data_IF_208257467977
#
_entry.id   IF_208257467977
#
_cell.length_a   1.000
_cell.length_b   1.000
_cell.length_c   1.000
_cell.angle_alpha   90.00
_cell.angle_beta   90.00
_cell.angle_gamma   90.00
#
_symmetry.space_group_name_H-M   'P 1'
#
loop_
_entity.id
_entity.type
_entity.pdbx_description
1 polymer ?
#
# COMPACT_ATOMS: atom_id res chain seq x y z
N UNK A 1 -9.43 -11.30 17.35
CA UNK A 1 -10.23 -9.91 17.15
C UNK A 1 -11.49 -10.19 16.53
N UNK A 2 -12.90 -9.35 17.80
CA UNK A 2 -12.21 -7.95 18.39
C UNK A 2 -11.74 -8.23 20.00
N UNK A 3 -10.83 -7.59 20.98
CA UNK A 3 -10.49 -7.88 22.08
C UNK A 3 -11.45 -7.16 23.02
N UNK A 4 -11.71 -7.69 23.99
CA UNK A 4 -12.71 -7.35 24.66
C UNK A 4 -11.93 -6.85 26.08
N UNK A 5 -12.40 -5.83 26.79
CA UNK A 5 -12.29 -5.60 27.76
C UNK A 5 -12.76 -6.11 29.09
N UNK A 6 -12.11 -6.27 30.46
CA UNK A 6 -12.40 -7.31 31.74
C UNK A 6 -13.69 -7.28 32.05
N UNK A 7 -14.76 -6.64 32.16
CA UNK A 7 -16.12 -6.07 31.85
C UNK A 7 -17.10 -6.69 31.32
N UNK A 8 -16.62 -7.39 29.72
CA UNK A 8 -16.97 -6.82 28.42
C UNK A 8 -17.40 -5.96 27.67
N UNK A 9 -17.69 -4.69 28.61
CA UNK A 9 -17.98 -3.32 28.24
C UNK A 9 -17.51 -2.81 26.43
N UNK A 10 -16.16 -2.66 26.32
CA UNK A 10 -15.99 -2.20 25.06
C UNK A 10 -15.03 -3.67 24.48
N UNK A 11 -15.12 -3.46 22.98
CA UNK A 11 -15.05 -4.39 21.71
C UNK A 11 -14.27 -3.44 21.12
N UNK A 12 -12.63 -3.88 20.97
CA UNK A 12 -11.56 -3.05 19.97
C UNK A 12 -10.85 -4.41 18.83
N UNK A 13 -10.92 -3.93 17.51
CA UNK A 13 -10.28 -4.10 16.47
C UNK A 13 -8.96 -3.03 16.10
N UNK A 14 -8.19 -3.81 15.64
CA UNK A 14 -7.04 -3.26 15.62
C UNK A 14 -5.67 -3.87 14.63
N UNK A 15 -5.61 -2.96 13.37
CA UNK A 15 -4.33 -3.36 12.93
C UNK A 15 -3.30 -2.01 13.46
N UNK A 16 -1.90 -2.73 13.46
CA UNK A 16 -0.99 -2.15 13.81
C UNK A 16 -0.02 -2.72 14.91
N UNK A 17 0.84 -1.92 16.01
CA UNK A 17 1.60 -2.45 16.86
C UNK A 17 1.11 -1.35 18.06
N UNK A 18 1.04 -1.55 19.09
CA UNK A 18 1.25 -0.27 20.23
C UNK A 18 2.51 -0.91 20.83
N UNK A 19 3.43 -0.19 20.97
CA UNK A 19 5.03 -0.49 20.85
C UNK A 19 5.42 -0.25 22.37
N UNK A 20 4.31 0.55 23.45
CA UNK A 20 4.60 0.85 24.72
C UNK A 20 3.24 0.20 25.34
N UNK A 21 3.08 -0.95 25.12
CA UNK A 21 1.61 -1.81 25.63
C UNK A 21 2.25 -2.29 26.70
N UNK A 22 3.50 -3.22 26.73
CA UNK A 22 3.96 -3.35 28.30
C UNK A 22 4.19 -2.02 29.45
N UNK A 23 4.10 -1.51 29.14
CA UNK A 23 4.04 -0.36 30.50
C UNK A 23 2.66 -0.21 30.60
N UNK A 24 2.30 0.08 29.61
CA UNK A 24 0.59 0.09 29.45
C UNK A 24 -0.31 -1.01 30.43
N UNK A 25 0.53 -2.05 30.27
CA UNK A 25 -0.07 -3.19 31.16
C UNK A 25 0.37 -3.45 32.18
N UNK A 26 1.66 -3.21 32.62
CA UNK A 26 1.96 -3.16 33.79
C UNK A 26 1.28 -1.92 34.87
N UNK A 27 0.88 -0.68 33.99
CA UNK A 27 0.32 -0.08 34.99
C UNK A 27 -1.56 -0.06 34.95
N UNK A 28 -1.74 -1.28 34.47
CA UNK A 28 -3.34 -1.34 34.59
C UNK A 28 -3.53 -2.36 35.33
N UNK A 29 -2.32 -3.57 35.38
CA UNK A 29 -2.44 -4.48 36.32
C UNK A 29 -2.27 -3.70 37.82
N UNK A 30 -1.63 -2.75 37.59
CA UNK A 30 -1.22 -2.08 38.89
C UNK A 30 -2.52 -1.55 39.60
N UNK A 31 -3.67 -0.77 38.49
CA UNK A 31 -5.11 -1.05 39.24
C UNK A 31 -5.90 -1.93 39.85
N UNK A 32 -5.48 -3.02 39.13
CA UNK A 32 -6.41 -4.55 40.02
C UNK A 32 -7.21 -5.00 38.21
N UNK A 33 -6.62 -4.80 36.96
CA UNK A 33 -7.05 -5.19 35.48
C UNK A 33 -6.74 -6.62 35.27
N UNK A 34 -7.37 -7.28 35.37
CA UNK A 34 -6.75 -8.87 34.49
C UNK A 34 -6.75 -8.80 33.07
N UNK A 35 -5.54 -9.36 32.79
CA UNK A 35 -5.37 -9.59 31.10
C UNK A 35 -5.82 -11.22 30.78
N UNK A 36 -6.63 -11.11 29.68
CA UNK A 36 -6.49 -12.48 29.13
C UNK A 36 -5.54 -12.83 28.20
N UNK A 37 -5.21 -12.27 27.20
CA UNK A 37 -4.31 -12.71 26.15
C UNK A 37 -2.88 -11.76 25.96
N UNK A 38 -2.04 -12.10 25.43
CA UNK A 38 -0.19 -11.60 25.45
C UNK A 38 -0.58 -10.59 24.14
N UNK A 39 -1.56 -9.78 23.96
CA UNK A 39 -1.32 -9.13 22.56
C UNK A 39 -1.52 -7.58 23.14
N UNK A 40 -0.88 -7.04 22.20
CA UNK A 40 -0.46 -5.42 22.40
C UNK A 40 -2.24 -4.88 22.40
N UNK A 41 -3.12 -5.40 21.41
CA UNK A 41 -4.58 -4.70 21.20
C UNK A 41 -5.58 -4.90 22.66
N UNK A 42 -4.84 -5.42 23.12
CA UNK A 42 -5.77 -6.47 24.80
C UNK A 42 -5.50 -4.82 25.70
N UNK A 43 -4.53 -3.58 25.47
CA UNK A 43 -4.24 -2.78 26.38
C UNK A 43 -5.41 -1.79 25.93
N UNK A 44 -5.51 -1.56 25.07
CA UNK A 44 -6.52 -0.48 24.25
C UNK A 44 -7.99 -0.75 24.85
N UNK A 45 -8.29 -1.91 24.69
CA UNK A 45 -9.44 -1.94 25.34
C UNK A 45 -10.04 -2.00 26.99
N UNK A 46 -8.56 -2.52 27.48
CA UNK A 46 -8.65 -2.29 28.95
C UNK A 46 -8.40 -0.82 28.91
N UNK A 47 -7.37 0.17 28.18
CA UNK A 47 -7.18 1.48 28.98
C UNK A 47 -8.76 2.42 28.54
N UNK A 48 -9.72 1.84 27.41
CA UNK A 48 -10.81 2.81 27.42
C UNK A 48 -11.83 2.34 28.43
N UNK A 49 -11.93 1.00 29.37
CA UNK A 49 -13.07 0.79 30.25
C UNK A 49 -12.62 1.59 31.43
N UNK A 50 -10.97 1.92 31.83
CA UNK A 50 -10.27 2.48 33.09
C UNK A 50 -10.51 3.52 33.17
N UNK A 51 -10.77 4.51 31.45
CA UNK A 51 -11.25 5.76 31.79
C UNK A 51 -12.26 6.44 31.68
N UNK A 52 -13.39 5.26 31.13
CA UNK A 52 -14.71 5.37 30.90
C UNK A 52 -14.84 5.13 32.27
N UNK A 53 -14.68 4.49 33.03
CA UNK A 53 -14.69 4.51 34.80
C UNK A 53 -14.71 6.03 35.34
N UNK A 54 -13.77 6.57 34.57
CA UNK A 54 -13.15 7.65 35.43
C UNK A 54 -14.39 9.09 35.07
N UNK A 55 -14.57 9.03 33.58
CA UNK A 55 -15.24 10.32 32.88
C UNK A 55 -16.71 9.91 32.07
N UNK A 56 -17.31 9.15 32.55
CA UNK A 56 -18.65 8.26 31.72
C UNK A 56 -18.66 8.88 30.25
N UNK A 57 -17.84 9.01 29.63
CA UNK A 57 -18.15 9.44 28.50
C UNK A 57 -16.88 8.52 27.41
N UNK A 58 -17.60 7.98 26.50
CA UNK A 58 -17.16 7.00 25.16
C UNK A 58 -15.95 7.95 24.42
N UNK A 59 -16.48 8.83 24.18
CA UNK A 59 -15.70 9.77 23.24
C UNK A 59 -14.51 10.17 23.89
N UNK A 60 -14.63 11.19 25.16
CA UNK A 60 -13.44 11.53 25.76
C UNK A 60 -12.63 10.79 26.20
N UNK A 61 -13.15 8.96 26.47
CA UNK A 61 -12.21 8.14 26.70
C UNK A 61 -11.26 7.58 25.58
N UNK A 62 -11.99 7.65 24.87
CA UNK A 62 -10.97 7.16 23.31
C UNK A 62 -9.73 8.67 23.05
N UNK A 63 -10.26 9.86 23.71
CA UNK A 63 -9.58 10.44 23.62
C UNK A 63 -8.47 10.50 24.16
N UNK A 64 -8.19 10.04 25.34
CA UNK A 64 -7.39 9.76 26.84
C UNK A 64 -6.86 8.83 26.48
N UNK A 65 -6.92 8.06 25.74
CA UNK A 65 -6.57 6.31 25.26
C UNK A 65 -5.37 6.97 24.07
N UNK A 66 -5.64 7.51 23.38
CA UNK A 66 -4.85 8.28 22.05
C UNK A 66 -4.02 8.91 22.66
N UNK A 67 -4.46 9.56 23.71
CA UNK A 67 -2.73 10.64 23.92
C UNK A 67 -1.53 9.94 24.73
N UNK A 68 -1.90 8.38 25.07
CA UNK A 68 -1.12 7.55 25.69
C UNK A 68 -0.92 6.32 25.08
N UNK A 69 -1.45 6.20 24.20
CA UNK A 69 -0.80 4.79 22.95
C UNK A 69 0.54 5.42 22.28
N UNK A 70 1.54 4.62 22.34
CA UNK A 70 2.26 4.97 20.91
C UNK A 70 2.47 3.71 20.23
N UNK A 71 2.98 4.49 18.94
CA UNK A 71 2.98 3.06 17.73
C UNK A 71 1.87 3.43 16.69
N UNK A 72 2.01 2.46 15.54
CA UNK A 72 1.40 2.30 14.70
C UNK A 72 -0.19 1.57 14.66
N UNK A 73 -1.23 2.62 14.62
CA UNK A 73 -2.83 2.05 14.50
C UNK A 73 -3.72 2.33 14.11
N UNK A 74 -4.60 1.44 13.27
CA UNK A 74 -5.99 1.41 12.90
C UNK A 74 -7.11 0.72 13.97
N UNK A 75 -7.83 1.69 14.50
CA UNK A 75 -8.78 1.56 15.58
C UNK A 75 -10.20 1.29 15.58
N UNK A 76 -10.86 -0.08 15.29
CA UNK A 76 -12.84 0.35 15.26
C UNK A 76 -13.14 -0.24 17.19
N UNK A 77 -13.49 1.05 17.65
CA UNK A 77 -13.99 0.53 19.20
C UNK A 77 -15.73 0.45 19.37
N UNK A 78 -15.97 -0.50 19.97
CA UNK A 78 -17.20 -0.66 20.65
C UNK A 78 -17.45 -0.42 21.86
N UNK A 79 -18.68 0.48 22.53
CA UNK A 79 -18.76 0.49 23.68
C UNK A 79 -20.55 -0.25 24.27
N UNK A 80 -20.63 -0.97 24.98
CA UNK A 80 -22.00 -1.69 25.07
C UNK A 80 -22.74 -0.80 25.68
N UNK A 81 -22.57 0.63 26.44
CA UNK A 81 -23.64 1.60 26.63
C UNK A 81 -23.61 2.38 25.68
N UNK A 82 -22.74 2.10 24.68
CA UNK A 82 -23.16 3.69 23.27
C UNK A 82 -23.30 2.52 22.23
N UNK A 83 -24.53 1.38 22.06
CA UNK A 83 -24.54 0.62 20.59
C UNK A 83 -24.85 1.28 19.10
N UNK A 84 -25.46 2.42 19.54
CA UNK A 84 -25.51 3.21 17.85
C UNK A 84 -24.37 3.77 17.34
N UNK A 85 -22.93 3.65 17.93
CA UNK A 85 -22.02 4.24 17.12
C UNK A 85 -20.66 3.58 17.17
N UNK A 86 -20.11 3.21 16.48
CA UNK A 86 -18.42 2.94 16.48
C UNK A 86 -17.56 4.17 17.07
N UNK A 87 -16.34 4.30 17.39
CA UNK A 87 -15.32 5.18 16.89
C UNK A 87 -14.45 5.24 16.49
N UNK A 88 -14.04 5.38 15.44
CA UNK A 88 -12.73 4.88 15.13
C UNK A 88 -11.25 6.17 15.16
N UNK A 89 -10.00 5.41 15.09
CA UNK A 89 -9.09 6.36 15.46
C UNK A 89 -7.36 5.67 14.78
N UNK A 90 -6.88 6.35 14.10
CA UNK A 90 -6.07 6.17 13.02
C UNK A 90 -4.74 6.95 13.72
N UNK A 91 -3.25 6.03 13.02
CA UNK A 91 -1.92 6.79 13.05
C UNK A 91 -1.11 5.76 12.56
N UNK A 92 -0.48 6.27 11.57
CA UNK A 92 0.92 5.50 10.90
C UNK A 92 0.18 4.37 9.83
N UNK A 93 -1.32 4.09 10.04
CA UNK A 93 -1.67 2.60 10.11
C UNK A 93 -2.82 2.68 8.96
N UNK A 94 -3.39 1.90 7.78
CA UNK A 94 -4.12 2.99 6.48
C UNK A 94 -5.53 2.37 7.44
N UNK A 95 -6.57 3.48 7.45
CA UNK A 95 -8.17 3.43 7.88
C UNK A 95 -8.95 4.50 7.06
N UNK A 96 -9.86 3.81 5.93
CA UNK A 96 -10.76 4.76 5.58
C UNK A 96 -12.54 4.51 5.84
N UNK A 97 -12.98 5.42 5.77
CA UNK A 97 -14.34 5.27 5.69
C UNK A 97 -15.32 5.42 4.75
N UNK A 98 -16.73 4.53 4.81
CA UNK A 98 -17.47 4.87 3.80
C UNK A 98 -19.02 5.22 3.97
N UNK A 99 -19.45 5.83 3.30
CA UNK A 99 -20.54 6.51 3.06
C UNK A 99 -21.99 5.64 2.22
N UNK A 100 -22.59 4.99 2.91
CA UNK A 100 -23.66 4.26 2.07
C UNK A 100 -25.08 5.14 2.78
N UNK A 101 -26.50 4.29 2.32
CA UNK A 101 -27.64 4.83 2.62
C UNK A 101 -27.85 3.92 4.14
N UNK A 102 -28.33 4.89 5.27
CA UNK A 102 -28.73 4.49 6.39
C UNK A 102 -27.35 3.39 7.20
N UNK A 103 -26.39 3.60 6.74
CA UNK A 103 -25.16 2.92 7.27
C UNK A 103 -23.63 3.31 6.93
N UNK A 104 -22.85 3.13 7.90
CA UNK A 104 -21.75 3.54 7.48
C UNK A 104 -20.53 2.17 7.92
N UNK A 105 -19.29 2.43 7.13
CA UNK A 105 -18.46 1.27 6.89
C UNK A 105 -16.77 2.02 7.25
N UNK A 106 -16.63 0.98 8.02
CA UNK A 106 -14.89 1.12 8.17
C UNK A 106 -14.21 0.08 7.90
N UNK A 107 -13.10 0.00 7.34
CA UNK A 107 -12.04 -0.67 6.48
C UNK A 107 -11.00 0.19 6.34
N UNK A 108 -9.65 -1.20 6.57
CA UNK A 108 -8.10 -1.04 6.27
C UNK A 108 -8.24 -0.97 4.75
N UNK A 109 -9.01 -1.34 3.84
CA UNK A 109 -8.76 -1.22 2.15
C UNK A 109 -10.19 -1.04 1.77
N UNK A 110 -10.66 -0.46 0.81
CA UNK A 110 -11.42 -0.01 -0.39
C UNK A 110 -11.88 -1.57 -0.66
N UNK A 111 -11.22 -2.29 -1.32
CA UNK A 111 -12.14 -3.45 -1.38
C UNK A 111 -12.83 -4.15 -0.86
N UNK A 112 -12.67 -4.05 0.82
CA UNK A 112 -13.55 -4.39 1.72
C UNK A 112 -14.79 -4.72 1.45
N UNK A 113 -15.42 -2.67 0.99
CA UNK A 113 -16.66 -2.06 1.09
C UNK A 113 -17.01 -1.83 -0.20
N UNK A 114 -16.33 -2.01 -1.36
CA UNK A 114 -16.68 -1.69 -2.36
C UNK A 114 -17.88 -2.02 -2.89
N UNK A 115 -18.39 -2.96 -2.36
CA UNK A 115 -19.73 -3.90 -3.07
C UNK A 115 -20.91 -3.15 -2.23
N UNK A 116 -20.52 -2.52 -1.33
CA UNK A 116 -22.06 -1.72 -0.36
C UNK A 116 -22.00 0.45 -0.68
N UNK A 117 -20.63 0.93 -0.78
CA UNK A 117 -20.08 2.02 -1.26
C UNK A 117 -18.89 2.19 -1.85
N UNK A 118 -19.08 3.10 -2.66
CA UNK A 118 -18.06 3.73 -3.64
C UNK A 118 -17.52 4.73 -3.17
N UNK A 119 -18.40 5.96 -1.76
CA UNK A 119 -18.06 7.26 -1.43
C UNK A 119 -17.13 6.79 -0.49
N UNK A 120 -15.70 7.32 -0.43
CA UNK A 120 -15.32 7.25 0.97
C UNK A 120 -13.96 8.39 1.32
N UNK A 121 -13.86 8.12 2.62
CA UNK A 121 -12.75 9.32 2.80
C UNK A 121 -11.75 8.46 3.46
N UNK A 122 -10.40 8.85 3.13
CA UNK A 122 -9.04 8.16 3.87
C UNK A 122 -8.96 9.27 4.76
N UNK A 123 -8.87 8.63 6.27
CA UNK A 123 -8.29 9.38 7.11
C UNK A 123 -6.93 9.59 7.25
N UNK A 124 -6.86 10.44 7.74
CA UNK A 124 -5.33 11.36 8.37
C UNK A 124 -4.43 10.62 9.26
N UNK A 125 -2.81 10.66 10.15
CA UNK A 125 -2.88 10.26 11.18
C UNK A 125 -3.35 11.53 12.46
N UNK A 126 -3.94 10.89 13.14
CA UNK A 126 -4.21 11.68 14.59
C UNK A 126 -6.05 11.78 14.58
N UNK A 127 -6.65 11.93 13.24
CA UNK A 127 -8.02 12.14 13.32
C UNK A 127 -8.67 10.72 13.79
N UNK A 128 -9.93 11.32 14.52
CA UNK A 128 -11.08 10.39 15.25
C UNK A 128 -12.13 10.35 14.75
N UNK A 129 -12.75 9.72 14.01
CA UNK A 129 -14.26 9.63 13.53
C UNK A 129 -15.11 8.61 14.35
N UNK A 130 -16.79 9.02 13.93
CA UNK A 130 -17.58 8.63 14.54
C UNK A 130 -18.84 8.20 14.02
N UNK A 131 -18.63 7.10 13.42
CA UNK A 131 -19.72 6.29 12.71
C UNK A 131 -21.22 6.16 13.58
N UNK A 132 -22.04 6.08 12.76
CA UNK A 132 -23.07 5.99 13.13
C UNK A 132 -24.11 5.42 11.80
N UNK A 133 -25.54 5.09 11.91
CA UNK A 133 -26.59 5.29 10.89
C UNK A 133 -26.88 6.07 10.39
N UNK A 134 -27.07 7.12 10.68
CA UNK A 134 -27.14 8.75 10.41
C UNK A 134 -25.88 9.37 9.75
N UNK A 135 -24.77 8.75 9.60
CA UNK A 135 -23.21 9.39 9.18
C UNK A 135 -21.83 9.18 9.97
N UNK A 136 -21.15 9.80 9.42
CA UNK A 136 -19.58 10.08 9.94
C UNK A 136 -19.68 11.23 10.10
N UNK A 137 -19.34 11.56 11.58
CA UNK A 137 -18.48 12.79 12.11
C UNK A 137 -16.84 12.52 11.92
N UNK A 138 -16.24 13.50 11.65
CA UNK A 138 -14.48 13.41 11.75
C UNK A 138 -14.37 14.41 12.56
N UNK A 139 -12.70 14.45 13.21
CA UNK A 139 -12.28 14.66 14.50
C UNK A 139 -10.82 14.81 14.39
N UNK A 140 -10.16 16.19 14.50
CA UNK A 140 -8.50 15.91 14.76
C UNK A 140 -8.48 15.61 15.79
N UNK A 141 -6.91 15.41 16.27
CA UNK A 141 -6.33 14.87 17.40
C UNK A 141 -6.52 15.52 18.66
N UNK A 142 -7.10 17.11 18.75
CA UNK A 142 -7.29 17.54 19.83
C UNK A 142 -9.30 17.36 20.20
N UNK A 143 -9.74 16.48 19.17
CA UNK A 143 -11.21 16.37 19.33
C UNK A 143 -12.48 17.17 19.02
N UNK A 144 -11.84 18.27 17.63
CA UNK A 144 -12.60 19.41 17.20
C UNK A 144 -12.97 18.77 15.46
N UNK A 145 -14.67 18.80 15.04
CA UNK A 145 -14.79 18.56 13.88
C UNK A 145 -13.96 19.27 12.88
N UNK A 146 -13.85 18.31 11.70
CA UNK A 146 -13.32 18.59 10.76
C UNK A 146 -13.89 17.91 9.30
N UNK A 147 -13.88 18.86 8.28
CA UNK A 147 -14.54 18.68 6.95
C UNK A 147 -13.48 17.66 6.19
N UNK A 148 -13.90 16.73 5.56
CA UNK A 148 -12.68 16.26 4.50
C UNK A 148 -13.31 16.08 3.27
N UNK A 149 -12.32 15.82 1.80
CA UNK A 149 -12.94 15.50 0.69
C UNK A 149 -13.22 14.03 0.38
N UNK A 150 -14.55 14.05 -0.21
CA UNK A 150 -14.83 12.53 -0.21
C UNK A 150 -14.25 12.20 -1.64
N UNK A 151 -13.77 10.94 -1.86
CA UNK A 151 -13.23 10.23 -2.45
C UNK A 151 -14.10 9.39 -3.71
N UNK A 152 -14.17 9.32 -4.49
CA UNK A 152 -15.51 8.12 -5.39
C UNK A 152 -14.49 7.01 -6.23
N UNK A 153 -15.06 6.04 -5.75
CA UNK A 153 -13.93 4.70 -5.93
C UNK A 153 -14.36 4.62 -7.60
N UNK A 154 -13.75 4.54 -8.53
CA UNK A 154 -14.10 4.05 -10.11
C UNK A 154 -14.30 2.75 -10.54
N UNK A 155 -13.44 1.84 -9.47
CA UNK A 155 -13.58 0.48 -9.68
C UNK A 155 -14.49 -0.20 -9.88
N UNK A 156 -15.43 -1.12 -11.01
CA UNK A 156 -16.77 -2.00 -10.81
C UNK A 156 -16.34 -2.65 -9.99
N UNK A 157 -17.56 -2.85 -9.47
CA UNK A 157 -17.68 -4.18 -8.27
C UNK A 157 -17.88 -5.43 -8.86
N UNK A 158 -18.37 -5.74 -10.10
CA UNK A 158 -17.64 -7.11 -10.60
C UNK A 158 -15.40 -7.28 -10.96
N UNK A 159 -15.21 -6.25 -11.17
CA UNK A 159 -13.85 -6.37 -10.60
C UNK A 159 -12.93 -7.19 -9.36
N UNK A 160 -13.90 -6.69 -8.25
CA UNK A 160 -14.36 -7.18 -6.73
C UNK A 160 -14.66 -8.85 -6.74
N UNK A 161 -15.17 -9.50 -7.58
CA UNK A 161 -15.96 -10.85 -7.73
C UNK A 161 -14.70 -11.78 -8.36
N UNK A 162 -14.90 -13.04 -8.14
CA UNK A 162 -13.85 -13.72 -8.88
C UNK A 162 -14.35 -14.45 -9.97
N UNK A 163 -15.33 -13.43 -10.70
CA UNK A 163 -15.35 -13.72 -12.63
C UNK A 163 -15.67 -15.14 -13.21
N UNK A 164 -15.59 -16.27 -11.69
CA UNK A 164 -16.31 -18.06 -12.56
C UNK A 164 -14.75 -18.25 -12.02
N UNK A 165 -13.71 -17.57 -11.51
CA UNK A 165 -12.52 -18.46 -11.03
C UNK A 165 -12.32 -18.75 -9.90
N UNK A 166 -11.98 -20.17 -9.39
CA UNK A 166 -11.58 -20.86 -8.26
C UNK A 166 -11.11 -19.71 -6.88
N UNK A 167 -10.06 -19.36 -7.43
CA UNK A 167 -9.40 -18.37 -6.42
C UNK A 167 -9.23 -16.87 -7.09
N UNK A 168 -8.98 -15.92 -6.06
CA UNK A 168 -8.56 -14.37 -6.80
C UNK A 168 -7.52 -14.43 -7.60
N UNK A 169 -6.00 -15.17 -6.54
CA UNK A 169 -5.03 -15.10 -7.55
C UNK A 169 -5.01 -15.35 -8.61
N UNK A 170 -5.63 -17.04 -9.53
CA UNK A 170 -6.08 -17.40 -10.76
C UNK A 170 -6.11 -16.37 -11.79
N UNK A 171 -7.39 -15.73 -11.07
CA UNK A 171 -7.92 -14.39 -11.55
C UNK A 171 -7.14 -13.24 -11.86
N UNK A 172 -6.48 -13.18 -11.28
CA UNK A 172 -5.50 -11.90 -11.31
C UNK A 172 -3.86 -12.21 -12.12
N UNK A 173 -3.92 -13.45 -12.09
CA UNK A 173 -2.73 -13.91 -13.13
C UNK A 173 -3.65 -13.99 -14.75
N UNK A 174 -5.05 -14.30 -14.72
CA UNK A 174 -5.24 -14.19 -16.27
C UNK A 174 -5.59 -13.04 -16.50
N UNK A 175 -5.86 -11.56 -15.71
CA UNK A 175 -6.21 -10.51 -15.97
C UNK A 175 -4.94 -9.63 -16.33
N UNK A 176 -3.45 -10.16 -16.07
CA UNK A 176 -2.48 -9.37 -16.10
C UNK A 176 -1.90 -8.88 -18.03
N UNK A 177 -2.94 -9.35 -18.93
CA UNK A 177 -2.81 -8.69 -20.10
C UNK A 177 -3.83 -7.50 -20.33
N UNK A 178 -4.65 -7.52 -19.50
CA UNK A 178 -5.59 -6.05 -19.47
C UNK A 178 -4.89 -5.45 -18.92
N UNK A 179 -4.52 -5.43 -17.36
CA UNK A 179 -3.94 -4.56 -16.56
C UNK A 179 -2.72 -4.25 -17.76
N UNK A 180 -1.69 -4.44 -17.96
CA UNK A 180 -0.56 -4.36 -18.61
C UNK A 180 -1.07 -3.53 -19.66
N UNK A 181 -2.68 -3.74 -20.48
CA UNK A 181 -2.77 -2.61 -21.76
C UNK A 181 -2.73 -0.92 -21.04
N UNK A 182 -4.32 -1.56 -19.80
CA UNK A 182 -4.22 -0.26 -19.11
C UNK A 182 -3.01 0.65 -18.86
N UNK A 183 -2.24 -0.23 -18.24
CA UNK A 183 -1.39 0.65 -17.76
C UNK A 183 0.05 0.82 -18.80
N UNK A 184 -0.12 0.30 -19.89
CA UNK A 184 0.55 1.06 -20.90
C UNK A 184 -0.16 2.31 -21.94
N UNK A 185 -1.08 1.54 -22.45
CA UNK A 185 -1.47 1.94 -23.47
C UNK A 185 -1.70 3.44 -23.58
N UNK A 186 -2.61 4.28 -22.50
CA UNK A 186 -2.79 5.59 -22.25
C UNK A 186 -1.42 6.07 -22.45
N UNK A 187 -0.29 5.89 -22.40
CA UNK A 187 1.42 6.45 -22.19
C UNK A 187 1.77 6.49 -23.18
N UNK A 188 1.43 5.62 -24.13
CA UNK A 188 2.02 5.35 -25.64
C UNK A 188 1.47 6.75 -26.22
N UNK A 189 2.13 7.42 -26.80
CA UNK A 189 1.51 8.46 -27.83
C UNK A 189 2.57 8.95 -28.87
N UNK A 190 2.39 8.54 -29.91
CA UNK A 190 3.18 9.06 -31.98
C UNK A 190 4.34 8.16 -31.17
N UNK A 191 4.66 7.42 -30.96
CA UNK A 191 6.02 6.16 -30.72
C UNK A 191 6.52 6.79 -29.30
N UNK A 192 6.06 7.75 -28.77
CA UNK A 192 6.42 8.56 -27.46
C UNK A 192 6.32 7.82 -25.90
N UNK A 193 6.64 7.82 -25.06
CA UNK A 193 6.25 7.57 -23.68
C UNK A 193 5.75 8.90 -22.82
N UNK A 194 5.04 9.08 -22.50
CA UNK A 194 4.63 10.33 -21.86
C UNK A 194 3.17 10.51 -21.19
N UNK A 195 3.82 11.17 -20.12
CA UNK A 195 3.25 10.89 -18.68
C UNK A 195 2.85 12.45 -18.39
N UNK A 196 1.23 12.56 -18.31
CA UNK A 196 0.55 13.83 -18.15
C UNK A 196 0.82 14.51 -16.81
N UNK A 197 0.73 13.83 -15.98
CA UNK A 197 0.86 14.74 -14.68
C UNK A 197 2.53 14.70 -13.90
N UNK A 198 3.10 13.94 -14.70
CA UNK A 198 4.71 14.31 -13.60
C UNK A 198 5.10 15.60 -13.57
N UNK A 199 5.74 15.80 -12.78
CA UNK A 199 5.60 17.67 -12.41
C UNK A 199 7.52 17.44 -12.56
N UNK A 200 8.18 16.42 -12.86
CA UNK A 200 9.84 16.47 -12.93
C UNK A 200 10.06 16.97 -14.09
N UNK A 201 10.73 17.95 -13.86
CA UNK A 201 11.05 18.26 -15.69
C UNK A 201 12.61 17.84 -15.91
N UNK A 202 12.68 18.14 -17.24
CA UNK A 202 14.24 16.92 -17.66
C UNK A 202 15.95 18.02 -17.25
N UNK A 203 15.46 19.24 -16.28
CA UNK A 203 16.81 19.78 -15.96
C UNK A 203 16.91 18.93 -14.52
N UNK A 204 15.54 18.83 -13.57
CA UNK A 204 15.90 18.14 -12.45
C UNK A 204 15.75 16.82 -12.58
N UNK A 205 16.12 15.91 -13.71
CA UNK A 205 16.00 14.52 -13.92
C UNK A 205 17.39 14.26 -14.04
N UNK A 206 18.27 15.44 -15.31
CA UNK A 206 19.48 15.64 -15.11
C UNK A 206 20.23 16.06 -14.00
N UNK A 207 19.62 16.67 -12.80
CA UNK A 207 20.20 17.09 -11.94
C UNK A 207 20.28 16.18 -10.61
N UNK A 208 19.87 14.99 -10.92
CA UNK A 208 19.53 13.76 -10.15
C UNK A 208 20.90 12.62 -9.76
N UNK A 209 21.89 12.61 -8.73
CA UNK A 209 23.19 11.84 -9.20
C UNK A 209 22.85 10.51 -8.49
N UNK A 210 22.06 10.13 -7.50
CA UNK A 210 21.49 9.14 -7.27
C UNK A 210 20.03 8.53 -7.15
N UNK A 211 20.02 7.45 -7.14
CA UNK A 211 18.61 6.92 -7.82
C UNK A 211 18.54 5.40 -7.01
N UNK A 212 17.37 5.92 -5.65
CA UNK A 212 16.57 4.77 -5.19
C UNK A 212 15.92 4.23 -5.21
N UNK A 213 15.58 2.68 -5.31
CA UNK A 213 14.12 2.39 -5.08
C UNK A 213 13.69 1.75 -4.10
N UNK A 214 13.02 1.82 -3.42
CA UNK A 214 12.64 1.39 -2.05
C UNK A 214 10.59 1.38 -1.98
N UNK A 215 10.68 0.00 -1.10
CA UNK A 215 9.63 -0.78 -1.04
C UNK A 215 9.53 -2.20 -0.30
N UNK A 216 8.64 -3.18 -0.01
CA UNK A 216 8.44 -3.95 0.33
C UNK A 216 7.72 -5.43 -0.58
N UNK A 217 8.39 -6.59 0.27
CA UNK A 217 7.52 -7.59 -0.90
C UNK A 217 7.74 -7.86 -1.85
N UNK A 218 6.98 -8.29 -2.78
CA UNK A 218 6.87 -8.17 -4.41
C UNK A 218 7.34 -6.68 -4.95
N UNK A 219 6.84 -5.45 -4.39
CA UNK A 219 7.14 -4.43 -4.83
C UNK A 219 8.63 -4.10 -4.55
N UNK A 220 9.48 -4.98 -3.72
CA UNK A 220 10.72 -5.02 -3.68
C UNK A 220 11.54 -5.46 -4.77
N UNK A 221 11.26 -6.75 -4.86
CA UNK A 221 11.49 -7.93 -5.96
C UNK A 221 11.03 -6.62 -7.64
N UNK A 222 9.93 -5.59 -7.57
CA UNK A 222 10.13 -5.18 -8.56
C UNK A 222 11.33 -4.03 -8.43
N UNK A 223 11.96 -3.45 -7.54
CA UNK A 223 12.73 -2.74 -7.32
C UNK A 223 14.37 -3.08 -7.85
N UNK A 224 14.38 -4.84 -6.89
CA UNK A 224 15.49 -5.48 -8.01
C UNK A 224 15.33 -5.79 -9.16
N UNK A 225 14.30 -6.07 -10.26
CA UNK A 225 14.29 -6.38 -11.79
C UNK A 225 14.90 -4.61 -12.38
N UNK A 226 14.03 -3.72 -11.75
CA UNK A 226 14.35 -2.62 -12.04
C UNK A 226 15.71 -1.52 -12.24
N UNK A 227 16.65 -2.39 -10.78
CA UNK A 227 17.96 -1.91 -11.04
C UNK A 227 18.47 -2.27 -11.82
N UNK A 228 18.65 -3.33 -12.78
CA UNK A 228 19.19 -3.90 -13.72
C UNK A 228 19.19 -3.06 -15.10
N UNK A 229 17.44 -2.97 -15.03
CA UNK A 229 17.01 -2.00 -16.55
C UNK A 229 17.43 -0.43 -16.36
N UNK A 230 17.19 0.30 -14.78
CA UNK A 230 17.25 1.65 -14.95
C UNK A 230 19.04 2.04 -15.21
N UNK A 231 19.65 0.79 -14.55
CA UNK A 231 21.19 1.08 -14.31
C UNK A 231 22.06 0.84 -16.17
N UNK A 232 20.93 -0.02 -16.99
CA UNK A 232 21.56 -0.03 -18.08
C UNK A 232 21.35 1.01 -19.13
N UNK A 233 19.88 1.21 -18.48
CA UNK A 233 19.33 2.50 -19.50
C UNK A 233 20.12 3.66 -19.00
N UNK A 234 19.98 4.15 -17.83
CA UNK A 234 20.12 5.68 -17.36
C UNK A 234 21.62 5.64 -17.25
N UNK A 235 22.85 4.83 -17.26
CA UNK A 235 23.84 4.51 -17.02
C UNK A 235 24.26 5.31 -15.75
N UNK A 236 23.73 5.33 -14.42
CA UNK A 236 24.10 5.15 -13.22
C UNK A 236 23.29 4.38 -12.31
N UNK A 237 24.00 4.79 -11.05
CA UNK A 237 23.96 3.39 -9.94
C UNK A 237 22.61 3.53 -9.48
N UNK A 238 22.07 2.57 -9.43
CA UNK A 238 20.71 2.29 -8.80
C UNK A 238 20.82 1.59 -7.24
N UNK A 239 20.30 2.46 -6.15
CA UNK A 239 20.36 1.25 -5.10
C UNK A 239 18.91 1.28 -4.75
N UNK A 240 18.75 -0.48 -3.95
CA UNK A 240 17.50 -0.95 -4.18
C UNK A 240 17.48 -1.43 -2.46
N UNK A 241 16.35 -0.65 -2.00
CA UNK A 241 16.45 -1.09 -0.34
C UNK A 241 15.06 -1.54 0.01
N UNK A 242 15.43 -2.50 0.94
CA UNK A 242 14.07 -3.13 2.17
C UNK A 242 12.95 -1.63 2.67
N UNK A 243 12.54 -1.21 2.65
CA UNK A 243 11.58 -0.03 3.03
C UNK A 243 11.71 -0.48 4.81
N UNK A 244 11.60 -1.31 5.34
CA UNK A 244 11.86 -1.64 7.34
C UNK A 244 13.41 -1.23 7.04
N UNK A 245 14.33 -1.39 6.86
CA UNK A 245 15.58 -0.85 6.53
C UNK A 245 16.34 0.01 6.29
N UNK A 246 15.42 0.40 4.99
CA UNK A 246 15.96 1.65 4.42
C UNK A 246 15.63 2.93 5.72
N UNK A 247 14.64 3.08 6.53
CA UNK A 247 13.88 3.90 7.43
C UNK A 247 15.07 4.38 8.92
N UNK A 248 15.79 2.75 8.77
CA UNK A 248 16.91 2.59 10.15
C UNK A 248 18.24 3.23 10.07
N UNK A 249 18.94 3.09 8.68
CA UNK A 249 20.20 2.80 7.63
C UNK A 249 20.77 3.83 7.71
N UNK A 250 20.22 5.09 8.26
CA UNK A 250 20.66 6.30 7.95
C UNK A 250 21.31 6.65 6.67
N UNK A 251 20.04 6.75 5.82
CA UNK A 251 20.28 6.56 4.44
C UNK A 251 21.13 8.29 3.80
N UNK A 252 22.14 7.36 2.78
CA UNK A 252 22.52 8.71 2.21
C UNK A 252 21.85 9.67 0.86
N UNK A 253 21.14 10.29 1.48
CA UNK A 253 19.74 10.85 0.49
C UNK A 253 20.12 12.50 0.89
N UNK A 254 19.89 13.32 0.19
CA UNK A 254 19.81 14.66 -0.28
C UNK A 254 18.36 15.24 -1.60
N UNK A 255 18.94 16.35 -1.82
CA UNK A 255 18.08 17.52 -2.41
C UNK A 255 18.26 16.99 -3.86
N UNK A 256 19.57 15.95 -4.09
CA UNK A 256 19.88 16.00 -5.65
C UNK A 256 19.86 13.97 -5.32
N UNK A 257 18.98 13.62 -5.14
CA UNK A 257 18.57 11.74 -4.65
C UNK A 257 17.38 11.92 -5.01
N UNK A 258 16.57 10.59 -6.38
CA UNK A 258 15.48 11.02 -6.72
C UNK A 258 15.41 9.47 -5.53
N UNK A 259 14.19 9.07 -5.15
CA UNK A 259 13.64 8.31 -4.34
C UNK A 259 12.33 7.69 -5.08
N UNK A 260 12.27 6.16 -5.88
CA UNK A 260 11.35 5.64 -6.41
C UNK A 260 10.58 4.61 -5.22
N UNK A 261 9.85 5.26 -4.81
CA UNK A 261 8.72 4.53 -4.04
C UNK A 261 8.05 3.77 -4.79
N UNK A 262 7.69 1.83 -4.41
CA UNK A 262 6.84 1.60 -5.33
C UNK A 262 5.76 0.65 -3.87
N UNK A 263 4.62 0.47 -4.24
CA UNK A 263 3.86 -0.21 -3.31
C UNK A 263 2.27 -0.18 -4.70
N UNK A 264 1.80 -1.48 -3.89
CA UNK A 264 0.41 -2.01 -4.60
C UNK A 264 -0.60 -1.02 -4.05
N UNK A 265 -0.72 -1.27 -2.77
CA UNK A 265 -1.86 -0.65 -1.92
C UNK A 265 -1.89 0.89 -1.48
N UNK A 266 -0.41 1.48 -1.90
CA UNK A 266 0.18 2.73 -1.02
C UNK A 266 -0.22 3.41 0.16
N UNK A 267 -0.49 1.78 0.73
CA UNK A 267 -0.58 1.99 2.55
C UNK A 267 0.65 1.47 3.67
N UNK A 268 1.31 0.71 2.43
CA UNK A 268 2.54 -0.13 3.61
C UNK A 268 3.18 0.67 4.36
N UNK A 269 3.44 0.32 5.40
CA UNK A 269 3.65 0.91 6.82
C UNK A 269 5.17 1.71 6.76
N UNK A 270 5.85 0.54 6.29
CA UNK A 270 7.39 0.59 6.27
C UNK A 270 7.64 1.38 4.97
N UNK A 271 7.05 1.76 3.93
CA UNK A 271 6.97 1.91 2.97
C UNK A 271 6.89 3.64 2.93
N UNK A 272 5.81 3.87 4.11
CA UNK A 272 5.20 5.19 4.26
C UNK A 272 6.51 6.12 4.99
N UNK A 273 6.71 5.28 5.96
CA UNK A 273 8.32 5.64 6.70
C UNK A 273 9.52 5.90 6.32
N UNK A 274 9.84 5.27 5.26
CA UNK A 274 10.96 5.38 4.66
C UNK A 274 10.73 6.38 3.25
N UNK A 275 9.36 6.70 2.93
CA UNK A 275 9.31 7.56 1.92
C UNK A 275 8.82 9.19 3.41
N UNK A 276 8.28 9.45 4.00
CA UNK A 276 8.67 10.41 4.92
C UNK A 276 10.25 10.55 5.32
N UNK A 277 11.08 9.61 5.69
CA UNK A 277 12.27 10.08 6.25
C UNK A 277 13.32 10.57 5.09
N UNK A 278 13.13 9.58 4.14
CA UNK A 278 13.83 10.41 2.61
C UNK A 278 13.52 11.79 2.34
N UNK A 279 11.96 12.63 2.61
CA UNK A 279 11.62 13.67 2.14
C UNK A 279 12.45 14.49 3.36
N UNK A 280 12.04 13.97 4.56
CA UNK A 280 13.10 14.95 5.50
C UNK A 280 14.25 15.17 5.38
N UNK A 281 15.17 14.22 4.51
CA UNK A 281 16.35 14.49 3.71
C UNK A 281 16.56 15.35 3.16
N UNK A 282 15.59 16.20 2.38
CA UNK A 282 15.25 16.81 0.86
C UNK A 282 15.35 16.18 -0.23
N UNK A 283 15.50 14.26 -0.57
CA UNK A 283 14.73 13.48 -1.51
C UNK A 283 13.07 14.14 -2.30
N UNK A 284 13.68 13.84 -3.38
CA UNK A 284 12.47 13.73 -4.50
C UNK A 284 11.73 12.47 -4.30
N UNK A 285 10.38 12.61 -4.25
CA UNK A 285 10.07 11.03 -4.14
C UNK A 285 9.37 11.10 -5.51
N UNK A 286 9.38 10.20 -6.17
CA UNK A 286 8.32 9.59 -7.33
C UNK A 286 7.98 8.19 -6.57
N UNK A 287 6.47 8.23 -6.52
CA UNK A 287 6.13 7.10 -6.71
C UNK A 287 4.89 6.53 -7.62
N UNK A 288 5.13 5.06 -7.26
CA UNK A 288 4.66 4.30 -8.33
C UNK A 288 3.34 3.34 -7.55
N UNK A 289 2.51 3.28 -8.07
CA UNK A 289 1.33 2.79 -6.68
C UNK A 289 -0.06 2.30 -7.48
N UNK A 290 -1.15 1.71 -7.03
CA UNK A 290 -2.16 1.43 -7.60
C UNK A 290 -3.24 1.91 -7.21
N UNK A 291 -3.29 2.13 -6.20
CA UNK A 291 -4.76 2.75 -5.22
C UNK A 291 -4.62 4.17 -5.55
N UNK A 292 -5.60 5.00 -6.09
CA UNK A 292 -5.17 6.28 -5.85
C UNK A 292 -5.92 6.68 -5.11
N UNK A 293 -5.21 8.29 -4.77
CA UNK A 293 -5.57 8.94 -3.08
C UNK A 293 -5.20 8.22 -2.19
N UNK A 294 -4.60 7.03 -2.34
CA UNK A 294 -3.59 6.53 -1.11
C UNK A 294 -2.64 7.22 -0.06
N UNK A 295 -2.28 7.06 1.07
CA UNK A 295 -1.34 7.53 2.05
C UNK A 295 0.23 8.41 1.18
N UNK A 296 0.46 7.38 0.55
CA UNK A 296 1.78 7.45 -0.06
C UNK A 296 1.60 7.82 -1.59
N UNK A 297 0.32 7.98 -2.04
CA UNK A 297 -0.09 9.08 -3.03
C UNK A 297 0.00 10.43 -2.78
N UNK A 298 -0.29 10.60 -1.65
CA UNK A 298 -0.74 12.06 -1.31
C UNK A 298 0.28 12.79 -1.13
N UNK A 299 1.52 12.08 -0.13
CA UNK A 299 2.47 12.15 0.61
C UNK A 299 3.70 11.99 -0.74
N UNK A 300 3.61 11.96 -1.60
CA UNK A 300 4.96 12.02 -3.31
C UNK A 300 4.88 13.31 -3.47
N UNK A 301 6.11 13.93 -3.86
CA UNK A 301 6.09 15.13 -4.99
C UNK A 301 5.70 14.53 -6.73
N UNK A 302 5.94 12.98 -6.98
CA UNK A 302 5.32 13.14 -7.54
C UNK A 302 4.43 11.37 -7.93
N UNK A 303 3.18 11.30 -8.78
CA UNK A 303 2.35 9.56 -8.51
C UNK A 303 2.60 9.05 -9.66
N UNK A 304 2.64 7.95 -10.06
CA UNK A 304 2.49 7.15 -11.44
C UNK A 304 1.21 6.40 -11.06
N UNK A 305 0.21 6.28 -11.06
CA UNK A 305 -0.56 4.75 -11.42
C UNK A 305 -0.61 3.64 -11.83
N UNK A 306 -0.76 2.81 -11.58
CA UNK A 306 -0.16 1.67 -12.29
C UNK A 306 -1.66 1.35 -13.39
N UNK A 307 -3.02 1.25 -12.86
CA UNK A 307 -3.97 1.06 -13.15
C UNK A 307 -4.57 -0.35 -13.45
N UNK A 308 -4.04 -1.06 -12.51
CA UNK A 308 -4.08 -2.57 -12.36
C UNK A 308 -5.37 -2.96 -11.94
N UNK A 309 -6.20 -2.38 -11.13
CA UNK A 309 -7.72 -2.50 -10.72
C UNK A 309 -7.26 -3.43 -9.57
N UNK A 310 -8.51 -3.45 -8.59
CA UNK A 310 -8.59 -4.22 -7.60
C UNK A 310 -7.90 -5.36 -7.71
N UNK A 311 -6.41 -5.66 -7.01
CA UNK A 311 -6.29 -7.21 -6.47
C UNK A 311 -6.24 -7.14 -5.14
N UNK A 312 -6.75 -8.58 -4.66
CA UNK A 312 -7.01 -8.88 -3.75
C UNK A 312 -6.96 -10.16 -2.95
N UNK A 313 -5.74 -10.92 -3.89
CA UNK A 313 -5.09 -12.13 -2.98
C UNK A 313 -3.98 -11.58 -3.17
N UNK A 314 -3.67 -12.23 -1.74
CA UNK A 314 -2.42 -11.52 -1.10
C UNK A 314 -0.87 -11.59 -1.90
N UNK A 315 -0.96 -12.90 -2.26
CA UNK A 315 0.26 -13.07 -3.24
C UNK A 315 -0.32 -12.05 -4.61
N UNK A 316 0.50 -11.41 -4.78
CA UNK A 316 0.44 -9.84 -5.68
C UNK A 316 1.40 -10.77 -7.22
N UNK A 317 -0.30 -10.02 -8.24
CA UNK A 317 0.94 -10.79 -9.35
C UNK A 317 -0.29 -9.83 -10.69
N UNK A 318 -0.75 -9.23 -11.25
CA UNK A 318 -1.17 -8.43 -11.93
C UNK A 318 -0.41 -6.65 -11.69
N UNK A 319 -0.29 -6.51 -10.07
CA UNK A 319 0.41 -5.57 -9.62
C UNK A 319 1.59 -5.40 -10.06
N UNK A 320 2.79 -6.70 -9.57
CA UNK A 320 3.94 -6.83 -10.42
C UNK A 320 3.97 -6.53 -11.42
N UNK A 321 3.64 -7.02 -12.15
CA UNK A 321 3.86 -7.25 -13.87
C UNK A 321 3.45 -5.48 -14.10
N UNK A 322 2.11 -4.51 -13.84
CA UNK A 322 2.02 -3.54 -13.98
C UNK A 322 2.86 -2.37 -13.31
N UNK A 323 3.90 -3.00 -12.19
CA UNK A 323 4.51 -1.76 -11.15
C UNK A 323 5.92 -1.68 -12.35
N UNK A 324 6.90 -2.77 -13.08
CA UNK A 324 7.06 -3.65 -13.65
C UNK A 324 6.97 -2.72 -14.73
N UNK A 325 6.04 -2.88 -15.44
CA UNK A 325 5.76 -2.15 -17.13
C UNK A 325 6.27 -0.92 -16.80
N UNK A 326 5.33 -0.24 -15.77
CA UNK A 326 5.36 1.83 -15.27
C UNK A 326 7.08 2.06 -14.93
N UNK A 327 7.32 0.92 -14.21
CA UNK A 327 8.89 1.75 -13.82
C UNK A 327 10.21 1.37 -15.08
N UNK A 328 9.84 0.72 -16.02
CA UNK A 328 10.54 0.35 -17.65
C UNK A 328 10.43 1.80 -18.03
N UNK A 329 9.30 2.24 -17.90
CA UNK A 329 8.55 3.07 -18.95
C UNK A 329 9.20 4.47 -18.27
N UNK A 330 9.39 4.54 -16.72
CA UNK A 330 10.16 5.57 -16.43
C UNK A 330 11.94 5.37 -17.15
N UNK A 331 12.18 4.42 -16.83
CA UNK A 331 13.35 3.91 -17.18
C UNK A 331 13.93 4.47 -18.63
N UNK A 332 13.10 4.28 -19.35
CA UNK A 332 12.95 4.70 -20.56
C UNK A 332 12.62 6.34 -21.17
N UNK A 333 11.70 6.53 -20.50
CA UNK A 333 11.51 8.55 -20.71
C UNK A 333 13.02 8.72 -20.31
N UNK A 334 13.50 8.78 -18.92
CA UNK A 334 14.69 9.38 -18.84
C UNK A 334 15.80 9.37 -19.22
N UNK A 335 16.44 8.21 -19.89
CA UNK A 335 17.13 7.97 -20.55
C UNK A 335 17.21 8.70 -21.91
N UNK A 336 15.74 8.59 -22.37
CA UNK A 336 15.60 9.45 -23.30
C UNK A 336 15.85 11.46 -22.93
N UNK A 337 15.44 11.14 -21.94
CA UNK A 337 16.30 12.73 -21.47
C UNK A 337 17.50 13.50 -20.96
N UNK A 338 17.93 11.70 -20.64
CA UNK A 338 19.73 12.13 -20.80
C UNK A 338 20.56 11.68 -21.88
N UNK A 339 20.17 11.33 -22.79
CA UNK A 339 20.98 10.90 -24.16
C UNK A 339 21.48 9.53 -23.79
N UNK A 340 20.91 8.93 -22.98
CA UNK A 340 22.02 7.77 -22.98
C UNK A 340 21.52 6.44 -23.67
N UNK A 341 20.48 6.19 -24.18
CA UNK A 341 19.61 5.37 -25.11
C UNK A 341 19.79 6.14 -26.44
N UNK A 342 20.10 5.36 -27.63
CA UNK A 342 20.18 6.01 -29.24
C UNK A 342 18.09 5.85 -29.76
N UNK A 343 17.69 6.20 -30.33
CA UNK A 343 17.08 6.64 -31.25
C UNK A 343 15.86 5.36 -31.41
N UNK A 344 16.79 4.88 -32.06
CA UNK A 344 16.39 3.20 -32.60
C UNK A 344 16.21 2.54 -31.52
N UNK A 345 16.94 2.27 -30.43
CA UNK A 345 16.57 1.67 -29.54
C UNK A 345 15.54 1.51 -28.64
N UNK A 346 14.97 3.14 -28.56
CA UNK A 346 14.29 4.23 -27.72
C UNK A 346 13.11 3.38 -28.43
N UNK A 347 12.90 3.52 -29.62
CA UNK A 347 11.77 3.49 -30.51
C UNK A 347 11.80 1.44 -30.40
N UNK A 348 12.42 0.71 -30.49
CA UNK A 348 12.40 -0.78 -30.34
C UNK A 348 11.49 -0.98 -29.34
N UNK A 349 11.96 -0.24 -28.06
CA UNK A 349 11.75 -0.45 -26.42
C UNK A 349 10.39 -0.41 -26.39
N UNK A 350 9.92 1.18 -26.83
CA UNK A 350 8.59 1.40 -27.15
C UNK A 350 7.46 0.46 -27.92
N UNK A 351 7.87 -0.33 -29.18
CA UNK A 351 6.80 -1.47 -29.57
C UNK A 351 7.15 -2.38 -28.42
N UNK A 352 8.16 -2.97 -28.18
CA UNK A 352 8.32 -3.86 -27.79
C UNK A 352 7.29 -4.03 -25.85
N UNK A 353 7.00 -2.80 -25.71
CA UNK A 353 5.86 -2.33 -24.84
C UNK A 353 4.99 -2.62 -25.63
N UNK A 354 4.40 -1.94 -26.46
CA UNK A 354 3.25 -2.17 -26.97
C UNK A 354 2.86 -3.48 -27.33
N UNK A 355 3.57 -4.43 -27.52
CA UNK A 355 3.03 -5.57 -27.43
C UNK A 355 3.52 -7.20 -26.45
N UNK A 356 3.55 -5.90 -25.18
CA UNK A 356 4.15 -6.99 -24.04
C UNK A 356 2.73 -7.58 -23.89
N UNK A 357 1.15 -6.74 -23.67
CA UNK A 357 0.31 -7.47 -22.96
C UNK A 357 -0.43 -8.87 -23.85
N UNK A 358 0.30 -8.54 -25.25
CA UNK A 358 -0.10 -9.59 -26.25
C UNK A 358 0.64 -11.02 -26.06
N UNK A 359 1.98 -10.46 -26.02
CA UNK A 359 3.41 -11.38 -25.34
C UNK A 359 2.84 -12.37 -24.29
N UNK A 360 2.00 -11.83 -22.55
CA UNK A 360 1.94 -12.16 -21.84
C UNK A 360 0.12 -13.11 -21.61
N UNK A 361 -0.58 -12.30 -23.00
CA UNK A 361 -1.74 -13.72 -22.64
C UNK A 361 -1.31 -14.67 -23.78
N UNK A 362 -0.23 -15.03 -24.84
CA UNK A 362 0.58 -16.11 -25.18
C UNK A 362 0.78 -17.02 -24.33
N UNK A 363 2.30 -16.24 -23.01
CA UNK A 363 1.95 -17.19 -22.59
C UNK A 363 1.48 -17.66 -21.60
N UNK A 364 -0.05 -17.12 -21.14
CA UNK A 364 -0.50 -17.45 -20.17
C UNK A 364 -2.06 -18.62 -21.04
N UNK A 365 -1.61 -18.65 -22.37
CA UNK A 365 -2.48 -20.18 -23.18
C UNK A 365 -1.46 -21.05 -22.56
N UNK A 366 -0.30 -21.44 -22.22
CA UNK A 366 0.20 -22.78 -21.52
C UNK A 366 0.40 -23.06 -20.49
N UNK A 367 -1.10 -22.54 -19.74
CA UNK A 367 -1.65 -22.72 -18.16
C UNK A 367 -1.74 -24.70 -17.79
N UNK A 368 -2.71 -24.67 -19.06
CA UNK A 368 -2.54 -26.10 -18.76
C UNK A 368 -1.46 -27.02 -18.75
N UNK A 369 -0.61 -26.95 -19.47
CA UNK A 369 0.80 -27.39 -19.59
C UNK A 369 1.45 -27.63 -18.16
N UNK A 370 1.80 -26.14 -17.73
CA UNK A 370 2.31 -25.63 -16.55
C UNK A 370 1.52 -26.55 -15.56
N UNK A 371 0.07 -26.47 -14.75
CA UNK A 371 -0.56 -26.80 -13.95
C UNK A 371 -0.90 -28.61 -14.04
N UNK A 372 -0.29 -29.38 -15.28
CA UNK A 372 -0.14 -30.63 -15.35
C UNK A 372 1.45 -31.22 -14.88
N UNK A 373 2.27 -30.27 -14.80
CA UNK A 373 3.59 -30.20 -14.31
C UNK A 373 3.58 -30.14 -12.74
N UNK A 374 3.12 -29.11 -12.68
CA UNK A 374 2.76 -28.57 -10.97
C UNK A 374 2.09 -30.14 -10.23
N UNK A 375 0.86 -30.83 -11.27
CA UNK A 375 0.16 -31.75 -10.66
C UNK A 375 1.24 -32.96 -10.40
N UNK A 376 2.31 -32.77 -10.94
CA UNK A 376 3.35 -33.92 -10.87
C UNK A 376 4.17 -33.80 -9.62
N UNK A 377 4.67 -32.60 -9.37
CA UNK A 377 5.57 -32.41 -8.18
C UNK A 377 5.34 -31.43 -7.22
N UNK A 378 3.97 -31.11 -7.12
CA UNK A 378 3.39 -30.12 -5.68
C UNK A 378 3.44 -31.22 -4.22
N UNK A 379 3.66 -32.24 -4.45
CA UNK A 379 4.00 -32.98 -3.23
C UNK A 379 5.76 -32.88 -2.93
N UNK A 380 6.26 -32.76 -3.53
CA UNK A 380 8.20 -31.92 -3.04
C UNK A 380 7.84 -30.79 -1.97
N UNK A 381 8.73 -31.33 -0.57
CA UNK A 381 9.11 -30.54 0.56
C UNK A 381 9.54 -29.28 0.30
N UNK A 382 10.44 -28.96 -1.31
CA UNK A 382 11.24 -27.69 -1.60
C UNK A 382 11.23 -27.34 -2.91
N UNK A 383 11.40 -26.39 -3.36
CA UNK A 383 11.57 -25.90 -4.37
C UNK A 383 12.79 -24.77 -4.92
N UNK A 384 13.93 -24.85 -5.35
CA UNK A 384 14.91 -23.79 -5.64
C UNK A 384 14.47 -22.83 -7.46
N UNK A 385 14.70 -21.45 -6.49
CA UNK A 385 14.50 -21.03 -7.88
C UNK A 385 15.89 -20.49 -8.12
N UNK A 386 15.81 -20.68 -9.26
CA UNK A 386 18.20 -20.23 -9.73
C UNK A 386 17.99 -19.64 -10.99
N UNK A 387 18.86 -18.38 -10.60
CA UNK A 387 18.88 -17.38 -12.13
C UNK A 387 20.22 -16.81 -11.96
N UNK A 388 20.39 -15.84 -12.66
CA UNK A 388 21.61 -14.57 -13.16
C UNK A 388 20.48 -13.42 -13.43
N UNK A 389 21.26 -12.01 -13.13
CA UNK A 389 20.93 -10.86 -13.36
C UNK A 389 19.73 -10.94 -13.16
N UNK A 390 18.44 -10.25 -13.91
CA UNK A 390 17.40 -10.37 -14.21
C UNK A 390 16.33 -11.69 -13.77
N UNK A 391 16.98 -12.79 -14.14
CA UNK A 391 16.48 -14.49 -13.64
C UNK A 391 16.38 -14.37 -12.19
N UNK A 392 17.75 -14.13 -11.60
CA UNK A 392 17.87 -13.83 -10.28
C UNK A 392 16.95 -13.15 -9.00
N UNK A 393 16.56 -11.85 -9.74
CA UNK A 393 15.75 -10.44 -9.38
C UNK A 393 14.21 -11.51 -9.42
N UNK A 394 13.91 -11.78 -10.44
CA UNK A 394 12.52 -12.62 -10.66
C UNK A 394 12.45 -13.81 -9.67
N UNK A 395 13.69 -14.49 -9.89
CA UNK A 395 13.69 -15.99 -8.79
C UNK A 395 12.89 -15.49 -7.77
N UNK A 396 13.71 -14.46 -6.99
CA UNK A 396 13.40 -13.76 -5.56
C UNK A 396 11.73 -13.45 -5.82
N UNK A 397 10.77 -13.54 -6.68
CA UNK A 397 9.74 -13.06 -6.09
C UNK A 397 9.19 -14.30 -6.43
N UNK A 398 9.77 -15.36 -7.16
CA UNK A 398 9.04 -16.66 -7.59
C UNK A 398 9.14 -17.87 -6.13
N UNK A 399 10.06 -16.97 -5.07
CA UNK A 399 10.55 -17.90 -4.06
C UNK A 399 9.75 -17.59 -2.82
N UNK A 400 8.87 -15.95 -3.11
CA UNK A 400 8.37 -15.17 -1.74
C UNK A 400 6.55 -16.18 -2.19
#
# INVERSE_FOLDING_TARGET
HPHVSENGKFAVIHNGIIENYVELKEFLISQGVTFRSETDTEVVAQLLEFYYNECGDFFESVGRVLRRIEGAYALGMLCADCPDRIIAARKDAPLLLGFGEGCSFLASDATAIIRHTRDVVYMDDGEIAVLTRGGIQLYNAMQQPIEKEHHHIEWEVSAAEKGGYPHFMLKEIMEQPDALRHAIAPRLRGGEIVFDDLKLTPEKIRGFDRIFIVACGSSYHVGMVGKYNLEHLLRRNVEVALASEFRYSDPIVDDKTLVIIISQSGETLDTMAALREAKKRGAYILSIVNVVGSSIARESDDVLYTWAGPEIAVATTKAYSTQLAVLDMVGLCFAKILGTVKEEEYADAVRELALLPDKVKETLGHCEDIQKYAAQHFHHESVFFIGRNLDYALGLEGSL
#
